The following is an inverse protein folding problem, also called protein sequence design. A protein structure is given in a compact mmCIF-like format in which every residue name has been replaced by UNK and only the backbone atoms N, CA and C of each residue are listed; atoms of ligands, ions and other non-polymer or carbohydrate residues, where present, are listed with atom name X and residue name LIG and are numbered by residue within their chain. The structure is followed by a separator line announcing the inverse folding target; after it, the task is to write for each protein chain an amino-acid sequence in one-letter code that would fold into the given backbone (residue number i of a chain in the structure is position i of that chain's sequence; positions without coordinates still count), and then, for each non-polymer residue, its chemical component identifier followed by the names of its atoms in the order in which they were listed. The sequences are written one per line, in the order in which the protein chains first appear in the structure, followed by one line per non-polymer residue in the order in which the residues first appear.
data_IF_219194182051
#
_entry.id   IF_219194182051
#
_cell.length_a   1.000
_cell.length_b   1.000
_cell.length_c   1.000
_cell.angle_alpha   90.00
_cell.angle_beta   90.00
_cell.angle_gamma   90.00
#
_symmetry.space_group_name_H-M   'P 1'
#
loop_
_entity.id
_entity.type
_entity.pdbx_description
1 polymer ?
#
# COMPACT_ATOMS: atom_id res chain seq x y z
N UNK A 1 10.71 10.24 19.79
CA UNK A 1 9.32 10.91 19.62
C UNK A 1 8.89 9.80 20.58
N UNK A 2 7.53 10.49 21.60
CA UNK A 2 6.80 10.08 22.24
C UNK A 2 5.44 9.95 21.80
N UNK A 3 4.44 9.29 21.72
CA UNK A 3 3.51 8.73 21.08
C UNK A 3 2.33 8.80 22.55
N UNK A 4 1.14 10.05 21.86
CA UNK A 4 0.06 9.94 22.71
C UNK A 4 -0.60 8.53 23.28
N UNK A 5 -1.15 8.26 23.92
CA UNK A 5 -1.80 7.34 24.32
C UNK A 5 -3.27 6.60 23.13
N UNK A 6 -3.84 7.53 23.05
CA UNK A 6 -4.68 7.24 21.83
C UNK A 6 -3.92 7.37 20.36
N UNK A 7 -2.85 7.72 20.31
CA UNK A 7 -1.98 7.14 19.29
C UNK A 7 -1.10 5.87 19.37
N UNK A 8 -1.16 5.24 20.40
CA UNK A 8 -0.66 3.67 20.70
C UNK A 8 -1.57 3.29 20.74
N UNK A 9 -2.72 3.21 20.69
CA UNK A 9 -4.17 2.55 20.79
C UNK A 9 -4.83 2.20 19.54
N UNK A 10 -4.43 3.63 18.40
CA UNK A 10 -4.84 3.34 17.10
C UNK A 10 -3.70 2.23 16.22
N UNK A 11 -2.29 2.24 16.55
CA UNK A 11 -1.36 1.32 16.09
C UNK A 11 -1.37 -0.11 16.69
N UNK A 12 -2.10 -0.13 18.19
CA UNK A 12 -2.13 -1.54 18.60
C UNK A 12 -3.62 -1.96 17.58
N UNK A 13 -4.55 -1.49 17.71
CA UNK A 13 -5.80 -1.67 16.69
C UNK A 13 -5.62 -2.09 15.66
N UNK A 14 -4.58 -1.12 14.59
CA UNK A 14 -3.58 -1.75 13.38
C UNK A 14 -2.80 -2.90 13.22
N UNK A 15 -2.79 -3.42 14.55
CA UNK A 15 -1.38 -4.71 14.46
C UNK A 15 -0.32 -4.21 14.09
N UNK A 16 -0.06 -3.02 14.07
CA UNK A 16 1.34 -2.23 13.79
C UNK A 16 2.60 -3.06 14.64
N UNK A 17 2.33 -3.65 15.21
CA UNK A 17 3.37 -4.42 16.17
C UNK A 17 3.75 -5.66 16.06
N UNK A 18 2.62 -6.37 14.70
CA UNK A 18 3.31 -7.61 14.28
C UNK A 18 3.91 -7.47 12.65
N UNK A 19 3.52 -6.28 12.08
CA UNK A 19 4.58 -5.62 11.09
C UNK A 19 5.92 -5.73 10.66
N UNK A 20 6.43 -5.99 9.85
CA UNK A 20 7.75 -6.44 9.73
C UNK A 20 8.41 -4.50 10.10
N UNK A 21 9.79 -4.31 10.57
CA UNK A 21 10.34 -3.45 11.24
C UNK A 21 10.15 -2.16 10.41
N UNK A 22 10.77 -2.66 8.91
CA UNK A 22 10.65 -1.87 7.99
C UNK A 22 9.34 -1.16 7.87
N UNK A 23 7.89 -1.43 7.90
CA UNK A 23 6.81 -1.78 7.66
C UNK A 23 6.40 -0.65 8.70
N UNK A 24 6.47 -0.87 9.87
CA UNK A 24 6.33 -0.56 11.51
C UNK A 24 6.77 0.88 11.38
N UNK A 25 8.05 1.32 10.90
CA UNK A 25 8.57 2.40 10.86
C UNK A 25 7.85 3.13 9.87
N UNK A 26 7.63 3.07 8.91
CA UNK A 26 7.16 3.96 7.39
C UNK A 26 5.86 4.24 8.35
N UNK A 27 5.16 3.30 8.50
CA UNK A 27 3.27 3.64 9.23
C UNK A 27 3.41 4.92 10.12
N UNK A 28 4.57 4.42 11.43
CA UNK A 28 4.52 5.26 12.35
C UNK A 28 4.84 6.91 11.47
N UNK A 29 5.71 6.69 10.88
CA UNK A 29 6.14 8.05 9.95
C UNK A 29 5.27 8.77 9.03
N UNK A 30 4.34 7.76 8.33
CA UNK A 30 3.37 8.46 7.57
C UNK A 30 1.70 8.92 8.45
N UNK A 31 2.03 8.00 9.71
CA UNK A 31 0.80 8.63 10.56
C UNK A 31 1.18 10.00 11.09
N UNK A 32 2.74 10.46 11.43
CA UNK A 32 2.97 12.06 11.69
C UNK A 32 3.26 12.53 10.99
N UNK A 33 2.56 12.47 9.90
CA UNK A 33 2.80 13.30 8.55
C UNK A 33 1.73 13.31 7.92
N UNK A 34 0.37 14.00 7.79
CA UNK A 34 -0.54 13.68 7.69
C UNK A 34 -0.67 14.46 6.33
N UNK A 35 -0.04 15.15 6.28
CA UNK A 35 0.12 16.30 4.86
C UNK A 35 1.14 15.44 3.65
N UNK A 36 1.82 14.28 4.13
CA UNK A 36 1.91 13.41 3.51
C UNK A 36 4.13 13.54 3.71
N UNK A 37 5.20 12.67 3.02
CA UNK A 37 6.29 12.83 3.74
C UNK A 37 7.04 12.74 1.93
N UNK A 38 7.98 13.21 1.73
CA UNK A 38 8.78 12.89 0.43
C UNK A 38 9.82 11.33 0.61
N UNK A 39 9.92 10.22 -0.91
CA UNK A 39 10.67 9.57 -0.34
C UNK A 39 12.10 9.61 0.14
N UNK A 40 12.81 11.17 0.12
CA UNK A 40 14.28 11.47 0.57
C UNK A 40 13.70 11.39 1.94
N UNK A 41 12.72 12.09 2.45
CA UNK A 41 12.12 12.44 4.01
C UNK A 41 11.88 10.41 4.23
N UNK A 42 11.45 10.17 3.59
CA UNK A 42 11.29 8.86 4.19
C UNK A 42 12.65 7.79 4.77
N UNK A 43 13.68 7.99 3.70
CA UNK A 43 14.91 7.05 3.85
C UNK A 43 15.55 7.79 4.99
N UNK A 44 15.18 9.09 5.18
CA UNK A 44 16.10 9.68 6.49
C UNK A 44 14.58 9.48 8.32
N UNK A 45 14.02 9.22 7.57
CA UNK A 45 12.79 8.95 8.91
C UNK A 45 13.13 6.79 9.19
N UNK A 46 12.96 5.92 8.21
CA UNK A 46 13.29 4.82 8.53
C UNK A 46 15.12 4.48 8.53
N UNK A 47 15.56 5.01 7.79
CA UNK A 47 16.61 4.65 7.85
C UNK A 47 18.23 5.33 8.90
N UNK A 48 17.90 6.76 9.34
CA UNK A 48 18.34 7.61 10.03
C UNK A 48 19.87 8.19 8.89
N UNK A 49 19.86 7.64 7.62
CA UNK A 49 20.90 8.23 6.79
C UNK A 49 20.62 8.97 5.97
N UNK A 50 21.19 10.18 5.21
CA UNK A 50 20.70 10.52 3.62
C UNK A 50 20.90 10.12 2.48
N UNK A 51 19.62 10.17 2.42
CA UNK A 51 19.26 9.54 0.78
C UNK A 51 20.08 9.94 -0.73
N UNK A 52 20.57 8.90 -1.26
CA UNK A 52 21.52 9.80 -2.43
C UNK A 52 20.81 10.57 -3.54
N UNK A 53 21.73 10.93 -4.59
CA UNK A 53 21.21 11.73 -5.55
C UNK A 53 20.31 10.85 -6.55
N UNK A 54 20.36 9.97 -6.78
CA UNK A 54 19.47 8.91 -7.75
C UNK A 54 18.81 7.87 -7.19
N UNK A 55 17.41 8.31 -6.41
CA UNK A 55 16.28 7.23 -6.01
C UNK A 55 16.15 6.08 -6.72
N UNK A 56 16.24 6.10 -7.83
CA UNK A 56 15.98 4.73 -8.55
C UNK A 56 16.99 3.65 -8.19
N UNK A 57 18.44 3.98 -7.90
CA UNK A 57 19.34 3.24 -7.78
C UNK A 57 19.68 2.75 -6.16
N UNK A 58 18.74 3.73 -5.38
CA UNK A 58 18.69 3.52 -4.21
C UNK A 58 18.63 2.44 -3.40
N UNK A 59 19.32 1.69 -2.89
CA UNK A 59 18.51 0.28 -2.20
C UNK A 59 17.24 0.32 -1.38
N UNK A 60 17.53 1.60 -0.62
CA UNK A 60 16.91 2.26 0.92
C UNK A 60 15.80 2.68 0.16
N UNK A 61 15.29 3.50 -0.93
CA UNK A 61 14.14 3.16 -1.40
C UNK A 61 13.56 2.33 -2.06
N UNK A 62 14.30 1.15 -2.45
CA UNK A 62 13.67 0.11 -2.86
C UNK A 62 13.15 -0.22 -1.92
N UNK A 63 13.72 -1.15 -0.62
CA UNK A 63 13.48 -0.88 0.34
C UNK A 63 11.88 -0.45 1.00
N UNK A 64 11.85 0.76 0.93
CA UNK A 64 10.56 1.15 1.40
C UNK A 64 9.62 0.83 0.40
N UNK A 65 9.52 1.03 -0.92
CA UNK A 65 8.44 0.70 -1.72
C UNK A 65 7.89 -0.53 -1.80
N UNK A 66 8.95 -1.80 -1.47
CA UNK A 66 8.27 -3.09 -1.04
C UNK A 66 7.64 -2.57 0.15
N UNK A 67 7.80 -2.45 1.34
CA UNK A 67 7.10 -2.40 2.15
C UNK A 67 6.07 -1.56 2.32
N UNK A 68 5.87 -0.22 1.46
CA UNK A 68 4.86 0.02 1.19
C UNK A 68 3.73 -0.74 0.38
N UNK A 69 4.08 -1.19 -0.63
CA UNK A 69 2.89 -2.39 -1.48
C UNK A 69 2.74 -3.39 -0.04
N UNK A 70 3.44 -3.91 0.49
CA UNK A 70 3.20 -4.67 1.68
C UNK A 70 2.06 -3.95 2.35
N UNK A 71 2.21 -2.80 3.24
CA UNK A 71 1.32 -2.47 3.54
C UNK A 71 -0.10 -1.86 2.69
N UNK A 72 0.33 -1.54 1.32
CA UNK A 72 -1.02 -2.24 1.16
C UNK A 72 -1.97 -3.22 0.56
N UNK A 73 -0.94 -3.66 0.21
CA UNK A 73 -1.32 -5.04 0.28
C UNK A 73 -2.80 -5.71 1.33
N UNK A 74 -2.28 -5.17 2.57
CA UNK A 74 -2.88 -5.17 4.18
C UNK A 74 -3.83 -4.40 3.81
N UNK A 75 -4.24 -3.50 3.02
CA UNK A 75 -5.25 -2.30 3.34
C UNK A 75 -5.36 -1.01 3.83
N UNK A 76 -4.16 -0.92 4.68
CA UNK A 76 -3.55 0.58 4.45
C UNK A 76 -3.52 1.52 3.39
N UNK A 77 -4.41 2.43 3.35
CA UNK A 77 -4.71 3.60 2.38
C UNK A 77 -3.66 4.57 2.22
N UNK A 78 -2.46 4.26 1.35
CA UNK A 78 -1.41 4.79 1.60
C UNK A 78 -1.21 5.20 -0.48
N UNK A 79 -1.37 6.67 -0.54
CA UNK A 79 -1.59 7.23 -1.53
C UNK A 79 0.05 7.87 -2.21
N UNK A 80 0.22 8.39 -3.49
CA UNK A 80 1.46 8.46 -3.93
C UNK A 80 0.71 10.46 -3.81
N UNK A 81 1.87 10.89 -3.26
CA UNK A 81 1.13 12.22 -3.36
C UNK A 81 1.82 13.08 -5.12
N UNK A 82 0.79 13.67 -5.30
CA UNK A 82 1.27 14.32 -6.77
C UNK A 82 1.96 15.89 -6.82
N UNK A 83 2.85 16.08 -7.48
CA UNK A 83 4.22 17.00 -7.75
C UNK A 83 5.22 16.83 -7.08
N UNK A 84 6.00 16.16 -5.80
CA UNK A 84 7.08 15.72 -5.70
C UNK A 84 6.46 14.28 -5.22
N UNK A 85 7.60 13.00 -5.56
CA UNK A 85 7.20 12.09 -5.31
C UNK A 85 7.44 11.73 -3.59
N UNK A 86 6.21 11.29 -3.30
CA UNK A 86 6.15 10.70 -1.49
C UNK A 86 4.73 9.80 -1.56
N UNK A 87 4.86 10.15 -0.58
CA UNK A 87 3.70 8.83 -0.06
C UNK A 87 3.05 9.93 1.27
N UNK A 88 2.07 8.91 1.28
CA UNK A 88 0.81 9.74 2.13
C UNK A 88 -0.48 8.68 2.69
N UNK A 89 -0.94 8.61 3.95
CA UNK A 89 -1.83 7.77 4.47
C UNK A 89 -2.75 8.52 4.21
N UNK A 90 -4.21 7.77 3.91
CA UNK A 90 -5.31 8.74 3.62
C UNK A 90 -6.26 8.35 4.77
N UNK A 91 -6.50 9.47 6.12
CA UNK A 91 -6.78 9.11 7.35
C UNK A 91 -8.51 9.17 7.16
N UNK A 92 -9.23 10.02 6.21
CA UNK A 92 -9.95 10.61 5.66
C UNK A 92 -11.10 9.13 5.55
N UNK A 93 -12.23 8.66 6.84
CA UNK A 93 -13.44 7.82 6.16
C UNK A 93 -13.77 8.31 4.75
N UNK A 94 -13.89 8.86 4.50
CA UNK A 94 -15.03 8.93 3.11
C UNK A 94 -13.94 8.60 2.05
N UNK A 95 -12.62 9.12 1.86
CA UNK A 95 -11.87 9.20 0.84
C UNK A 95 -11.70 7.34 1.15
N UNK A 96 -11.38 6.83 2.36
CA UNK A 96 -11.34 5.01 2.68
C UNK A 96 -12.84 4.71 1.39
N UNK A 97 -13.87 5.12 2.15
CA UNK A 97 -15.19 4.35 1.63
C UNK A 97 -15.28 4.45 -0.03
N UNK A 98 -14.90 5.78 -0.55
CA UNK A 98 -14.76 5.48 -1.92
C UNK A 98 -13.77 4.32 -2.64
N UNK A 99 -12.34 4.65 -1.98
CA UNK A 99 -11.71 3.28 -2.36
C UNK A 99 -12.08 2.31 -2.19
N UNK A 100 -12.76 1.91 -1.44
CA UNK A 100 -13.46 0.31 -0.98
C UNK A 100 -14.48 0.35 -2.07
N UNK A 101 -15.18 1.11 -2.60
CA UNK A 101 -16.40 1.00 -3.53
C UNK A 101 -15.59 0.51 -5.03
N UNK A 102 -14.58 1.65 -4.87
CA UNK A 102 -13.63 1.60 -6.54
C UNK A 102 -13.16 -0.17 -6.22
N UNK A 103 -12.66 -0.34 -5.10
CA UNK A 103 -12.06 -1.98 -5.45
C UNK A 103 -13.41 -3.04 -5.74
N UNK A 104 -14.65 -2.54 -4.38
CA UNK A 104 -15.52 -3.67 -4.91
C UNK A 104 -16.39 -3.63 -6.42
N UNK A 105 -15.90 -2.50 -7.24
CA UNK A 105 -16.74 -2.54 -8.54
C UNK A 105 -15.48 -3.21 -9.08
N UNK A 106 -14.43 -3.27 -9.10
CA UNK A 106 -13.29 -4.02 -9.72
C UNK A 106 -13.20 -5.51 -9.47
N UNK A 107 -13.53 -5.77 -8.32
CA UNK A 107 -14.22 -7.63 -8.29
C UNK A 107 -15.03 -7.83 -8.44
N UNK A 108 -16.31 -6.90 -9.02
CA UNK A 108 -17.67 -7.54 -10.02
C UNK A 108 -16.76 -7.59 -11.47
N UNK A 109 -16.16 -6.65 -11.83
CA UNK A 109 -15.84 -6.85 -13.71
C UNK A 109 -14.67 -8.15 -13.19
N UNK A 110 -13.61 -7.93 -12.73
CA UNK A 110 -13.37 -9.31 -12.68
C UNK A 110 -13.83 -10.41 -12.54
N UNK A 111 -15.18 -10.63 -11.80
CA UNK A 111 -15.90 -11.75 -11.39
C UNK A 111 -16.30 -12.36 -12.82
N UNK A 112 -17.13 -11.20 -13.24
CA UNK A 112 -17.50 -11.69 -15.08
C UNK A 112 -16.36 -11.69 -15.91
N UNK A 113 -15.36 -11.22 -16.09
CA UNK A 113 -14.26 -11.88 -16.60
C UNK A 113 -13.93 -13.10 -16.55
N UNK A 114 -13.75 -13.72 -15.46
CA UNK A 114 -13.68 -14.80 -14.58
C UNK A 114 -14.91 -15.80 -15.59
N UNK A 115 -16.37 -15.30 -15.15
CA UNK A 115 -17.22 -16.35 -15.45
C UNK A 115 -17.11 -16.41 -17.28
N UNK A 116 -17.05 -15.63 -17.78
CA UNK A 116 -16.70 -15.66 -19.06
C UNK A 116 -15.62 -15.87 -19.80
N UNK A 117 -14.12 -16.58 -19.46
CA UNK A 117 -13.09 -17.38 -19.53
C UNK A 117 -13.54 -18.49 -19.30
N UNK A 118 -14.10 -19.14 -18.32
CA UNK A 118 -14.28 -20.26 -18.33
C UNK A 118 -15.75 -21.05 -19.27
N UNK A 119 -16.57 -20.05 -19.17
CA UNK A 119 -17.26 -20.37 -21.08
C UNK A 119 -16.64 -20.72 -21.95
N UNK A 120 -15.67 -19.79 -22.24
CA UNK A 120 -15.33 -20.06 -23.45
C UNK A 120 -13.90 -21.22 -23.30
N UNK A 121 -13.19 -21.34 -22.17
CA UNK A 121 -12.72 -22.85 -21.65
C UNK A 121 -13.43 -23.69 -22.11
N UNK A 122 -14.76 -23.86 -21.40
CA UNK A 122 -15.56 -25.40 -21.38
C UNK A 122 -16.10 -25.42 -23.31
N UNK A 123 -16.34 -24.25 -23.75
CA UNK A 123 -16.81 -24.35 -25.54
C UNK A 123 -15.26 -24.70 -26.03
N UNK A 124 -14.30 -24.47 -25.60
CA UNK A 124 -12.55 -25.04 -26.13
C UNK A 124 -12.29 -26.48 -25.92
N UNK A 125 -13.01 -26.92 -24.77
CA UNK A 125 -12.58 -27.86 -24.33
C UNK A 125 -13.54 -29.10 -25.17
N UNK A 126 -14.78 -28.79 -25.45
CA UNK A 126 -15.61 -29.54 -26.57
C UNK A 126 -15.04 -29.92 -27.64
N UNK A 127 -14.47 -28.72 -28.52
CA UNK A 127 -14.22 -28.60 -29.71
C UNK A 127 -12.68 -28.93 -29.77
N UNK A 128 -11.44 -28.58 -29.45
CA UNK A 128 -10.55 -28.85 -29.12
C UNK A 128 -9.71 -29.77 -27.61
N UNK A 129 -10.42 -31.00 -27.83
CA UNK A 129 -10.47 -32.13 -26.82
C UNK A 129 -9.09 -31.92 -26.41
N UNK A 130 -8.32 -31.90 -25.09
CA UNK A 130 -6.95 -32.22 -24.05
C UNK A 130 -6.53 -33.55 -24.46
N UNK A 131 -5.63 -34.24 -24.88
CA UNK A 131 -5.68 -35.62 -25.26
C UNK A 131 -4.45 -36.09 -23.66
#
# INVERSE_FOLDING_TARGET
MSHTPEYERLLAELNAGELPIIAQKILNTLLQAPKGITRKGLIRAVFGEEPGNNLSNDTRDRKIRKAIEHLRNLGFPIVSTSGKAGYKLDTDPQNIEGMIREWESRIVHLQHRVDAARHYRDAFLRVFPHK
#
